data_IF_428828838029
#
_entry.id   IF_428828838029
#
_cell.length_a   1.000
_cell.length_b   1.000
_cell.length_c   1.000
_cell.angle_alpha   90.00
_cell.angle_beta   90.00
_cell.angle_gamma   90.00
#
_symmetry.space_group_name_H-M   'P 1'
#
loop_
_entity.id
_entity.type
_entity.pdbx_description
1 polymer ?
#
# COMPACT_ATOMS: atom_id res chain seq x y z
N UNK A 1 -0.69 5.75 0.21
CA UNK A 1 0.00 5.53 1.74
C UNK A 1 -1.01 4.53 2.33
N UNK A 2 -0.12 3.88 3.11
CA UNK A 2 -0.45 2.61 4.17
C UNK A 2 -0.43 2.89 5.51
N UNK A 3 -1.98 3.29 5.78
CA UNK A 3 -1.70 3.99 7.11
C UNK A 3 -1.50 2.64 8.13
N UNK A 4 -0.65 2.33 8.24
CA UNK A 4 -0.14 1.44 9.56
C UNK A 4 -0.75 1.57 10.81
N UNK A 5 -2.10 1.49 11.76
CA UNK A 5 -2.31 1.65 12.72
C UNK A 5 -1.79 1.09 13.66
N UNK A 6 -0.93 1.48 14.43
CA UNK A 6 0.06 1.36 15.85
C UNK A 6 -0.84 0.92 16.40
N UNK A 7 -1.01 -0.54 17.03
CA UNK A 7 -1.73 -1.25 17.86
C UNK A 7 -1.58 -0.09 19.13
N UNK A 8 -0.62 0.64 19.49
CA UNK A 8 -0.75 1.67 21.09
C UNK A 8 -1.05 2.51 20.44
N UNK A 9 -2.12 2.86 19.73
CA UNK A 9 -2.70 4.07 19.62
C UNK A 9 -4.60 3.34 19.41
N UNK A 10 -4.57 2.03 19.29
CA UNK A 10 -5.51 1.53 19.49
C UNK A 10 -6.25 1.54 20.78
N UNK A 11 -7.55 1.67 21.01
CA UNK A 11 -8.03 1.49 22.25
C UNK A 11 -8.59 0.25 22.41
N UNK A 12 -8.20 -0.68 23.38
CA UNK A 12 -8.38 -1.85 23.92
C UNK A 12 -9.54 -2.42 23.63
N UNK A 13 -10.89 -2.16 23.18
CA UNK A 13 -12.12 -2.44 22.98
C UNK A 13 -11.80 -3.21 21.81
N UNK A 14 -11.20 -1.93 20.37
CA UNK A 14 -11.05 -1.96 19.51
C UNK A 14 -10.08 -3.16 18.93
N UNK A 15 -8.86 -3.29 19.82
CA UNK A 15 -7.97 -4.12 19.52
C UNK A 15 -8.15 -5.65 20.23
N UNK A 16 -9.46 -5.97 20.71
CA UNK A 16 -10.39 -7.48 21.16
C UNK A 16 -11.54 -7.40 20.06
N UNK A 17 -11.98 -6.42 19.43
CA UNK A 17 -13.05 -6.32 17.94
C UNK A 17 -12.19 -6.93 17.25
N UNK A 18 -11.00 -6.43 16.40
CA UNK A 18 -10.07 -6.34 15.64
C UNK A 18 -9.40 -8.26 15.39
N UNK A 19 -9.14 -8.69 16.90
CA UNK A 19 -9.00 -9.83 17.28
C UNK A 19 -9.86 -10.92 17.39
N UNK A 20 -10.86 -10.67 17.28
CA UNK A 20 -11.79 -11.58 17.23
C UNK A 20 -12.64 -11.57 16.11
N UNK A 21 -12.12 -10.91 15.18
CA UNK A 21 -12.73 -11.34 13.92
C UNK A 21 -12.10 -12.47 13.09
N UNK A 22 -12.78 -13.16 12.76
CA UNK A 22 -13.13 -14.50 11.77
C UNK A 22 -12.55 -14.30 10.81
N UNK A 23 -11.28 -14.72 10.15
CA UNK A 23 -11.09 -14.94 8.92
C UNK A 23 -11.87 -14.79 8.18
N UNK A 24 -12.74 -13.99 7.30
CA UNK A 24 -13.86 -14.50 6.57
C UNK A 24 -13.61 -14.15 4.87
N UNK A 25 -14.02 -15.03 3.90
CA UNK A 25 -13.82 -14.87 2.58
C UNK A 25 -14.76 -13.67 1.94
N UNK A 26 -15.83 -13.69 3.06
CA UNK A 26 -17.17 -12.66 2.37
C UNK A 26 -16.92 -11.35 3.43
N UNK A 27 -17.36 -10.25 2.43
CA UNK A 27 -16.70 -8.94 3.03
C UNK A 27 -17.94 -8.80 4.15
N UNK A 28 -16.95 -7.93 4.88
CA UNK A 28 -17.31 -8.07 6.76
C UNK A 28 -17.74 -6.34 6.84
N UNK A 29 -19.24 -6.10 7.11
CA UNK A 29 -19.65 -4.41 6.84
C UNK A 29 -19.22 -4.55 8.63
N UNK A 30 -18.93 -3.43 9.03
CA UNK A 30 -19.04 -2.55 10.53
C UNK A 30 -19.67 -1.42 10.14
N UNK A 31 -20.85 -1.41 11.51
CA UNK A 31 -21.70 0.14 11.42
C UNK A 31 -21.55 0.56 12.40
N UNK A 32 -21.01 2.36 12.33
CA UNK A 32 -20.26 2.56 13.53
C UNK A 32 -20.89 3.91 13.27
N UNK A 33 -21.87 4.36 14.72
CA UNK A 33 -22.75 5.36 14.83
C UNK A 33 -23.17 6.07 13.23
N UNK A 34 -23.83 4.98 12.65
CA UNK A 34 -24.75 5.11 11.80
C UNK A 34 -23.85 5.17 10.42
N UNK A 35 -22.34 5.03 10.64
CA UNK A 35 -21.59 5.30 9.26
C UNK A 35 -20.96 3.90 9.37
N UNK A 36 -21.17 3.72 7.77
CA UNK A 36 -20.81 2.35 7.26
C UNK A 36 -18.95 2.56 6.75
N UNK A 37 -18.52 1.36 7.76
CA UNK A 37 -17.15 1.18 7.63
C UNK A 37 -16.89 0.05 6.92
N UNK A 38 -15.87 0.03 5.63
CA UNK A 38 -15.64 -1.57 5.17
C UNK A 38 -14.26 -1.43 5.27
N UNK A 39 -14.12 -2.81 6.24
CA UNK A 39 -12.78 -3.02 6.93
C UNK A 39 -12.18 -4.65 5.56
N UNK A 40 -11.05 -4.43 4.94
CA UNK A 40 -11.11 -5.15 3.90
C UNK A 40 -9.71 -5.63 5.00
N UNK A 41 -9.46 -6.85 5.15
CA UNK A 41 -8.43 -8.04 5.60
C UNK A 41 -7.98 -8.39 4.37
N UNK A 42 -6.79 -8.19 3.90
CA UNK A 42 -5.61 -9.23 3.24
C UNK A 42 -4.89 -9.93 3.81
N UNK A 43 -5.14 -10.97 3.97
CA UNK A 43 -4.05 -12.04 4.31
C UNK A 43 -2.67 -11.83 3.99
N UNK A 44 -1.58 -11.71 4.46
CA UNK A 44 -0.19 -11.29 4.46
C UNK A 44 0.71 -12.06 3.41
N UNK A 45 -0.07 -13.40 3.28
CA UNK A 45 0.75 -14.56 2.84
C UNK A 45 -0.46 -15.36 1.79
N UNK A 46 -0.94 -14.39 1.32
CA UNK A 46 -1.10 -14.80 -0.53
C UNK A 46 -0.56 -14.55 -1.63
N UNK A 47 0.84 -15.64 -1.52
CA UNK A 47 1.45 -15.78 -2.19
C UNK A 47 0.75 -16.04 -4.02
N UNK A 48 0.59 -15.40 -4.23
CA UNK A 48 0.29 -14.52 -5.42
C UNK A 48 0.99 -15.07 -6.66
N UNK A 49 1.28 -16.55 -6.66
CA UNK A 49 2.35 -17.24 -7.72
C UNK A 49 1.55 -16.94 -9.35
N UNK A 50 0.97 -16.23 -9.47
CA UNK A 50 0.48 -16.28 -10.61
C UNK A 50 0.89 -14.54 -11.38
N UNK A 51 1.96 -14.35 -11.45
CA UNK A 51 2.20 -13.14 -12.11
C UNK A 51 2.00 -13.05 -14.17
N UNK A 52 0.80 -12.65 -13.85
CA UNK A 52 0.26 -12.34 -15.24
C UNK A 52 1.02 -11.21 -15.79
N UNK A 53 1.73 -11.37 -16.96
CA UNK A 53 2.39 -10.42 -17.43
C UNK A 53 1.88 -8.63 -16.78
N UNK A 54 1.84 -7.53 -16.67
CA UNK A 54 1.64 -6.24 -16.97
C UNK A 54 1.25 -5.75 -18.08
N UNK A 55 0.06 -5.68 -18.34
CA UNK A 55 -0.11 -5.22 -19.60
C UNK A 55 -1.28 -4.13 -19.99
N UNK A 56 -1.24 -3.21 -20.96
CA UNK A 56 -2.10 -2.01 -21.44
C UNK A 56 -3.69 -2.37 -20.54
N UNK A 57 -4.38 -3.27 -20.86
CA UNK A 57 -5.62 -3.19 -20.30
C UNK A 57 -5.72 -3.28 -19.19
N UNK A 58 -4.73 -3.78 -17.86
CA UNK A 58 -4.34 -3.30 -16.19
C UNK A 58 -4.27 -2.15 -16.30
N UNK A 59 -3.41 -1.63 -17.01
CA UNK A 59 -2.81 -0.26 -17.17
C UNK A 59 -4.48 0.74 -17.11
N UNK A 60 -5.36 0.29 -18.27
CA UNK A 60 -6.71 1.00 -18.55
C UNK A 60 -7.57 0.72 -17.23
N UNK A 61 -7.63 -0.35 -16.68
CA UNK A 61 -8.22 -0.85 -15.50
C UNK A 61 -7.94 -0.20 -14.33
N UNK A 62 -6.90 -0.05 -14.00
CA UNK A 62 -5.88 0.84 -13.09
C UNK A 62 -7.06 2.11 -13.03
N UNK A 63 -6.51 2.95 -13.99
CA UNK A 63 -6.86 4.34 -14.01
C UNK A 63 -8.58 4.76 -13.90
N UNK A 64 -9.36 3.84 -14.47
CA UNK A 64 -10.81 3.56 -14.61
C UNK A 64 -11.10 3.37 -13.03
N UNK A 65 -10.80 2.57 -11.88
CA UNK A 65 -10.76 2.38 -10.83
C UNK A 65 -10.08 3.36 -9.90
N UNK A 66 -9.16 4.45 -10.31
CA UNK A 66 -8.51 5.52 -9.47
C UNK A 66 -9.33 6.96 -9.89
N UNK A 67 -9.63 7.16 -11.10
CA UNK A 67 -11.25 7.73 -10.86
C UNK A 67 -12.45 7.31 -10.40
N UNK A 68 -12.64 6.51 -10.38
CA UNK A 68 -13.87 6.00 -9.23
C UNK A 68 -13.83 6.24 -7.64
N UNK A 69 -11.93 5.96 -7.16
CA UNK A 69 -11.71 6.06 -5.94
C UNK A 69 -11.64 7.54 -5.58
N UNK A 70 -11.40 8.42 -6.63
CA UNK A 70 -11.08 10.04 -6.52
C UNK A 70 -12.41 10.79 -6.40
N UNK A 71 -13.92 9.83 -7.41
CA UNK A 71 -15.16 10.27 -7.34
C UNK A 71 -15.48 9.79 -6.40
N UNK A 72 -14.85 9.45 -5.16
CA UNK A 72 -15.44 8.26 -4.18
C UNK A 72 -16.78 7.66 -4.31
N UNK A 73 -16.94 6.92 -5.40
CA UNK A 73 -17.86 6.04 -6.43
C UNK A 73 -17.04 4.48 -5.65
N UNK A 74 -15.90 4.44 -5.80
CA UNK A 74 -15.18 2.91 -5.77
C UNK A 74 -15.96 1.83 -4.76
N UNK A 75 -16.58 0.87 -5.07
CA UNK A 75 -17.02 -0.17 -4.19
C UNK A 75 -15.86 -0.72 -3.37
N UNK A 76 -15.92 -1.50 -1.95
CA UNK A 76 -15.42 -2.28 -1.59
C UNK A 76 -14.27 -3.41 -2.23
N UNK A 77 -14.92 -4.01 -3.11
CA UNK A 77 -14.54 -5.13 -4.06
C UNK A 77 -13.69 -4.11 -5.37
N UNK A 78 -13.81 -3.41 -5.53
CA UNK A 78 -12.76 -2.23 -6.59
C UNK A 78 -11.70 -1.96 -5.93
N UNK A 79 -11.63 -1.32 -4.81
CA UNK A 79 -10.73 -0.92 -3.76
C UNK A 79 -9.90 -1.93 -3.54
N UNK A 80 -10.66 -3.54 -3.57
CA UNK A 80 -9.52 -4.27 -3.26
C UNK A 80 -8.66 -4.78 -4.46
N UNK A 81 -9.23 -4.67 -5.92
CA UNK A 81 -8.83 -4.98 -6.95
C UNK A 81 -7.85 -3.77 -7.33
N UNK A 82 -8.48 -2.18 -7.19
CA UNK A 82 -7.27 -1.38 -7.17
C UNK A 82 -5.80 -1.92 -6.58
N UNK A 83 -6.03 -2.15 -4.99
CA UNK A 83 -4.48 -2.57 -4.41
C UNK A 83 -3.59 -3.62 -4.86
N UNK A 84 -4.60 -4.92 -5.66
CA UNK A 84 -3.99 -5.12 -6.38
C UNK A 84 -3.41 -5.34 -7.58
N UNK A 85 -3.61 -4.24 -8.52
CA UNK A 85 -3.13 -3.76 -9.76
C UNK A 85 -2.03 -3.05 -9.19
N UNK A 86 -2.37 -2.38 -8.03
CA UNK A 86 -1.07 -0.93 -7.46
C UNK A 86 0.00 -2.11 -7.16
N UNK A 87 0.32 -3.27 -6.67
CA UNK A 87 1.19 -4.48 -5.77
C UNK A 87 1.99 -5.11 -7.35
N UNK A 88 1.00 -5.39 -8.69
CA UNK A 88 1.47 -5.75 -9.30
C UNK A 88 2.43 -4.86 -10.22
N UNK A 89 2.01 -3.25 -10.73
CA UNK A 89 2.53 -1.87 -11.37
C UNK A 89 3.60 -2.10 -10.14
N UNK A 90 4.18 -2.30 -8.97
CA UNK A 90 4.98 -1.81 -8.56
C UNK A 90 6.35 -2.69 -8.57
N UNK A 91 5.77 -4.33 -8.51
CA UNK A 91 6.89 -4.93 -9.39
C UNK A 91 6.72 -5.69 -10.61
N UNK A 92 6.44 -4.94 -11.61
CA UNK A 92 6.44 -4.69 -12.72
C UNK A 92 7.29 -3.47 -12.86
N UNK A 93 7.60 -2.29 -12.07
CA UNK A 93 8.26 -0.64 -12.05
C UNK A 93 10.03 -1.54 -11.86
N UNK A 94 9.63 -2.27 -10.58
CA UNK A 94 10.46 -2.94 -9.80
C UNK A 94 11.70 -3.78 -10.92
N UNK A 95 10.95 -4.33 -11.56
CA UNK A 95 11.56 -5.19 -13.09
C UNK A 95 12.28 -4.53 -13.93
N UNK A 96 11.46 -3.29 -14.78
CA UNK A 96 11.68 -3.11 -15.87
C UNK A 96 12.29 -1.24 -15.65
N UNK A 97 12.54 -1.05 -14.63
CA UNK A 97 12.88 0.46 -14.46
C UNK A 97 13.11 0.28 -12.71
N UNK A 98 14.19 -0.79 -12.30
CA UNK A 98 14.78 -0.69 -10.81
C UNK A 98 15.26 0.70 -10.54
N UNK A 99 14.99 1.29 -9.71
CA UNK A 99 15.98 2.35 -9.02
C UNK A 99 17.44 2.57 -8.73
N UNK A 100 17.77 2.78 -9.39
CA UNK A 100 19.69 2.80 -9.81
C UNK A 100 19.96 3.48 -7.74
N UNK A 101 19.66 2.88 -7.01
CA UNK A 101 19.66 3.01 -5.90
C UNK A 101 21.66 3.40 -5.71
N UNK A 102 22.24 2.19 -6.42
CA UNK A 102 23.55 2.51 -6.41
C UNK A 102 24.21 3.97 -7.13
N UNK A 103 23.67 4.56 -8.08
CA UNK A 103 23.55 5.84 -8.73
C UNK A 103 23.36 6.70 -7.79
N UNK A 104 22.19 6.25 -6.96
CA UNK A 104 21.73 7.34 -5.27
C UNK A 104 22.97 7.85 -4.60
N UNK A 105 23.29 6.30 -4.17
CA UNK A 105 24.20 6.25 -3.18
C UNK A 105 25.36 7.02 -3.61
N UNK A 106 26.08 6.71 -4.91
CA UNK A 106 27.38 7.80 -5.49
C UNK A 106 27.09 8.91 -5.11
N UNK A 107 25.84 9.58 -5.55
CA UNK A 107 25.40 10.60 -5.37
C UNK A 107 25.78 11.08 -3.90
N UNK A 108 24.88 11.13 -3.10
CA UNK A 108 24.62 10.99 -1.85
C UNK A 108 26.34 11.16 -1.16
N UNK A 109 27.43 9.82 -1.33
CA UNK A 109 28.79 9.82 -1.30
C UNK A 109 29.55 11.10 -1.42
N UNK A 110 29.42 11.75 -2.74
CA UNK A 110 29.85 12.47 -3.26
C UNK A 110 29.50 14.58 -2.75
N UNK A 111 28.00 14.63 -2.44
CA UNK A 111 27.50 15.44 -1.45
C UNK A 111 28.36 15.42 -0.20
N UNK A 112 28.22 14.22 0.59
CA UNK A 112 29.04 14.20 1.83
C UNK A 112 30.22 14.72 1.43
N UNK A 113 31.09 14.26 0.57
CA UNK A 113 32.79 14.57 0.68
C UNK A 113 33.10 16.17 0.21
N UNK A 114 31.85 16.72 -0.28
CA UNK A 114 32.05 18.07 -1.08
C UNK A 114 31.42 19.00 0.39
N UNK A 115 30.72 18.21 1.56
CA UNK A 115 30.19 19.20 2.47
C UNK A 115 31.69 18.81 3.59
N UNK A 116 32.30 18.39 3.42
CA UNK A 116 33.49 17.91 4.23
C UNK A 116 32.99 17.24 5.84
N UNK A 117 34.16 17.16 6.58
CA UNK A 117 33.84 17.20 7.98
C UNK A 117 33.49 18.55 8.65
N UNK A 118 31.99 18.17 8.89
CA UNK A 118 31.70 19.98 9.58
C UNK A 118 32.43 20.35 10.86
N UNK A 119 33.00 21.01 10.63
CA UNK A 119 33.74 21.40 12.16
C UNK A 119 33.22 21.54 13.01
N UNK A 120 33.67 21.17 14.08
CA UNK A 120 32.70 20.54 15.00
C UNK A 120 33.24 22.02 16.05
N UNK A 121 32.60 22.49 16.49
CA UNK A 121 33.44 24.09 17.57
C UNK A 121 33.51 23.18 18.73
N UNK A 122 35.14 23.57 18.61
CA UNK A 122 36.07 23.27 20.32
C UNK A 122 35.40 24.54 21.38
#
# INVERSE_FOLDING_TARGET
MRKLIEPDTIDEPVKQFLTGLDISTEPSIVEVNGRRIFIVVRPANADTTYEEPWTDAKAHRRYDLVNKEIGATISPEEAVELAQLNDELDHHISKVAPLPLEHARNILAQLQAQLGPAAGPQ
#
